data_IF_082118202906
#
_entry.id   IF_082118202906
#
_cell.length_a   1.000
_cell.length_b   1.000
_cell.length_c   1.000
_cell.angle_alpha   90.00
_cell.angle_beta   90.00
_cell.angle_gamma   90.00
#
_symmetry.space_group_name_H-M   'P 1'
#
loop_
_entity.id
_entity.type
_entity.pdbx_description
1 polymer ?
#
# COMPACT_ATOMS: atom_id res chain seq x y z
N UNK A 1 -30.47 39.64 -15.35
CA UNK A 1 -28.79 38.91 -15.21
C UNK A 1 -29.32 37.81 -14.51
N UNK A 2 -29.18 36.72 -15.30
CA UNK A 2 -29.13 34.83 -14.96
C UNK A 2 -27.28 34.87 -14.55
N UNK A 3 -27.43 34.65 -13.47
CA UNK A 3 -26.47 33.92 -12.66
C UNK A 3 -25.94 32.99 -13.62
N UNK A 4 -24.66 33.01 -14.10
CA UNK A 4 -24.08 31.76 -14.69
C UNK A 4 -23.98 30.51 -13.86
N UNK A 5 -24.81 29.46 -13.40
CA UNK A 5 -24.60 28.33 -13.09
C UNK A 5 -23.65 28.21 -13.45
N UNK A 6 -22.59 27.49 -12.38
CA UNK A 6 -21.58 26.51 -12.63
C UNK A 6 -21.61 25.68 -13.18
N UNK A 7 -21.33 25.34 -14.10
CA UNK A 7 -21.86 23.71 -14.98
C UNK A 7 -21.68 22.79 -13.88
N UNK A 8 -22.53 22.12 -13.96
CA UNK A 8 -22.37 20.40 -12.98
C UNK A 8 -21.36 20.05 -14.06
N UNK A 9 -20.61 18.89 -13.33
CA UNK A 9 -20.03 18.13 -14.05
C UNK A 9 -20.62 16.66 -14.52
N UNK A 10 -21.25 16.86 -13.68
CA UNK A 10 -22.66 15.43 -13.33
C UNK A 10 -23.86 15.80 -13.05
N UNK A 11 -24.91 15.36 -13.74
CA UNK A 11 -26.57 15.60 -13.28
C UNK A 11 -27.19 14.52 -13.91
N UNK A 12 -28.61 13.87 -13.35
CA UNK A 12 -29.44 13.10 -14.33
C UNK A 12 -30.22 13.83 -15.01
N UNK A 13 -30.42 13.55 -16.10
CA UNK A 13 -31.67 14.32 -16.89
C UNK A 13 -33.17 13.03 -16.89
N UNK A 14 -33.82 13.36 -16.01
CA UNK A 14 -34.73 12.62 -15.34
C UNK A 14 -35.62 11.98 -16.69
N UNK A 15 -36.22 12.71 -17.74
CA UNK A 15 -37.21 12.62 -18.87
C UNK A 15 -36.32 11.49 -19.64
N UNK A 16 -35.04 11.75 -19.75
CA UNK A 16 -33.88 10.32 -20.63
C UNK A 16 -33.66 9.17 -19.59
N UNK A 17 -33.73 9.29 -18.70
CA UNK A 17 -32.99 8.27 -17.85
C UNK A 17 -31.56 8.56 -17.85
N UNK A 18 -30.90 9.26 -18.08
CA UNK A 18 -29.35 9.49 -18.67
C UNK A 18 -28.81 10.31 -17.96
N UNK A 19 -27.59 9.22 -17.28
CA UNK A 19 -26.80 10.23 -16.50
C UNK A 19 -25.53 11.43 -17.48
N UNK A 20 -25.71 12.35 -17.33
CA UNK A 20 -24.80 13.12 -18.15
C UNK A 20 -23.77 13.35 -17.52
N UNK A 21 -22.36 12.43 -17.94
CA UNK A 21 -20.89 12.87 -17.48
C UNK A 21 -20.83 14.24 -18.39
N UNK A 22 -19.04 14.64 -17.97
CA UNK A 22 -18.40 15.78 -19.10
C UNK A 22 -18.33 15.42 -20.43
N UNK A 23 -18.08 14.12 -20.61
CA UNK A 23 -18.00 13.95 -22.21
C UNK A 23 -19.15 12.99 -23.19
N UNK A 24 -19.79 12.52 -22.28
CA UNK A 24 -20.88 11.73 -22.99
C UNK A 24 -22.58 11.88 -21.99
N UNK A 25 -23.76 10.95 -22.46
CA UNK A 25 -24.26 10.55 -21.65
C UNK A 25 -24.49 8.79 -21.50
N UNK A 26 -24.42 8.95 -20.05
CA UNK A 26 -25.15 7.37 -19.93
C UNK A 26 -26.34 7.42 -19.83
N UNK A 27 -26.87 6.12 -20.37
CA UNK A 27 -28.18 5.88 -20.13
C UNK A 27 -28.01 4.55 -19.19
N UNK A 28 -29.01 4.84 -18.15
CA UNK A 28 -29.24 3.52 -17.13
C UNK A 28 -29.95 2.32 -17.75
N UNK A 29 -29.07 1.02 -17.06
CA UNK A 29 -28.98 -0.18 -17.25
C UNK A 29 -29.52 -0.97 -15.86
N UNK A 30 -29.61 -2.56 -16.16
CA UNK A 30 -29.60 -3.22 -15.28
C UNK A 30 -29.12 -2.61 -13.79
N UNK A 31 -28.10 -2.52 -13.89
CA UNK A 31 -26.76 -2.42 -13.18
C UNK A 31 -26.80 -1.21 -12.62
N UNK A 32 -27.60 -0.06 -13.28
CA UNK A 32 -27.11 1.62 -12.75
C UNK A 32 -26.55 1.90 -14.23
N UNK A 33 -25.83 2.70 -14.01
CA UNK A 33 -25.06 3.81 -15.05
C UNK A 33 -23.58 3.35 -15.33
N UNK A 34 -22.75 3.72 -16.71
CA UNK A 34 -21.47 3.17 -16.29
C UNK A 34 -20.43 4.85 -16.93
N UNK A 35 -19.72 4.50 -16.36
CA UNK A 35 -18.41 5.68 -16.07
C UNK A 35 -16.79 5.07 -17.09
N UNK A 36 -16.42 5.32 -17.61
CA UNK A 36 -14.87 4.97 -17.97
C UNK A 36 -14.15 5.81 -17.27
N UNK A 37 -12.81 5.42 -16.70
CA UNK A 37 -12.06 5.47 -15.69
C UNK A 37 -11.64 6.79 -16.62
N UNK A 38 -11.22 6.79 -17.47
CA UNK A 38 -10.74 8.33 -18.30
C UNK A 38 -11.34 9.70 -18.03
N UNK A 39 -13.07 9.01 -17.60
CA UNK A 39 -13.87 10.42 -17.20
C UNK A 39 -13.88 10.73 -16.03
N UNK A 40 -13.83 10.05 -15.45
CA UNK A 40 -13.30 10.24 -13.98
C UNK A 40 -12.99 11.47 -13.16
N UNK A 41 -11.74 11.80 -13.84
CA UNK A 41 -10.90 13.37 -13.42
C UNK A 41 -12.07 14.93 -13.89
N UNK A 42 -12.62 14.48 -14.45
CA UNK A 42 -13.62 15.49 -14.85
C UNK A 42 -14.67 15.70 -13.73
N UNK A 43 -15.44 14.38 -13.09
CA UNK A 43 -16.55 14.51 -12.51
C UNK A 43 -16.01 15.14 -11.20
N UNK A 44 -16.65 16.05 -10.06
CA UNK A 44 -16.95 16.19 -8.82
C UNK A 44 -17.70 15.09 -8.27
N UNK A 45 -17.01 14.95 -6.73
CA UNK A 45 -17.74 13.90 -6.11
C UNK A 45 -19.27 14.13 -5.45
N UNK A 46 -19.38 15.30 -5.45
CA UNK A 46 -20.76 16.28 -5.00
C UNK A 46 -21.45 16.25 -5.64
N UNK A 47 -21.33 16.75 -7.15
CA UNK A 47 -22.07 16.25 -8.26
C UNK A 47 -22.63 15.15 -8.92
N UNK A 48 -21.98 13.92 -8.22
CA UNK A 48 -22.12 12.50 -8.56
C UNK A 48 -23.16 12.02 -7.68
N UNK A 49 -22.93 12.58 -6.07
CA UNK A 49 -23.66 12.75 -5.28
C UNK A 49 -25.21 12.98 -5.46
N UNK A 50 -25.11 14.19 -5.65
CA UNK A 50 -26.29 14.71 -6.06
C UNK A 50 -27.48 14.22 -7.21
N UNK A 51 -26.20 13.78 -8.39
CA UNK A 51 -27.10 13.06 -9.36
C UNK A 51 -27.33 11.18 -9.37
N UNK A 52 -26.90 10.96 -8.03
CA UNK A 52 -27.39 9.73 -7.59
C UNK A 52 -28.17 9.43 -6.46
N UNK A 53 -28.28 10.82 -6.13
CA UNK A 53 -29.74 11.01 -4.96
C UNK A 53 -30.91 11.02 -5.63
N UNK A 54 -30.83 12.04 -7.21
CA UNK A 54 -31.85 12.43 -7.81
C UNK A 54 -32.55 11.24 -8.74
N UNK A 55 -31.32 9.94 -8.92
CA UNK A 55 -31.66 8.68 -9.08
C UNK A 55 -32.38 8.09 -8.73
N UNK A 56 -32.33 7.97 -6.99
CA UNK A 56 -32.65 7.32 -6.02
C UNK A 56 -34.41 7.44 -5.67
N UNK A 57 -34.10 8.58 -6.25
CA UNK A 57 -36.04 9.55 -5.63
C UNK A 57 -36.78 9.35 -7.27
N UNK A 58 -36.00 9.22 -8.43
CA UNK A 58 -36.50 9.25 -9.38
C UNK A 58 -37.11 7.69 -10.15
N UNK A 59 -37.14 6.64 -9.26
CA UNK A 59 -37.19 5.21 -9.97
C UNK A 59 -36.31 4.85 -10.70
N UNK A 60 -35.22 4.53 -10.61
CA UNK A 60 -34.18 4.04 -11.28
C UNK A 60 -33.91 3.26 -10.30
N UNK A 61 -34.07 2.11 -11.16
CA UNK A 61 -33.82 0.70 -10.70
C UNK A 61 -32.99 0.25 -9.71
N UNK A 62 -31.24 0.98 -9.60
CA UNK A 62 -30.05 0.58 -8.96
C UNK A 62 -29.83 2.17 -9.55
N UNK A 63 -29.34 3.04 -8.94
CA UNK A 63 -28.30 4.34 -8.38
C UNK A 63 -27.40 4.13 -7.91
N UNK A 64 -26.62 3.64 -9.05
CA UNK A 64 -25.40 2.90 -9.16
C UNK A 64 -24.85 3.84 -10.33
N UNK A 65 -23.37 4.11 -9.86
CA UNK A 65 -22.03 4.55 -11.11
C UNK A 65 -21.44 3.34 -10.56
N UNK A 66 -21.03 2.43 -11.58
CA UNK A 66 -20.21 1.11 -12.12
C UNK A 66 -19.06 1.68 -13.44
N UNK A 67 -17.68 1.78 -12.16
CA UNK A 67 -16.47 2.16 -12.98
C UNK A 67 -15.78 1.30 -14.31
N UNK A 68 -15.88 1.48 -15.34
CA UNK A 68 -15.26 0.35 -16.41
C UNK A 68 -13.68 0.90 -16.88
N UNK A 69 -13.05 0.19 -17.23
CA UNK A 69 -11.72 0.49 -18.15
C UNK A 69 -12.14 0.89 -19.41
N UNK A 70 -10.96 1.97 -20.23
CA UNK A 70 -11.53 2.62 -21.45
C UNK A 70 -11.52 1.79 -22.67
N UNK A 71 -11.18 0.08 -22.46
CA UNK A 71 -11.22 -0.58 -23.53
C UNK A 71 -12.46 -0.71 -23.94
N UNK A 72 -13.36 -1.09 -25.03
CA UNK A 72 -14.38 -1.48 -25.30
C UNK A 72 -14.42 -2.99 -25.23
N UNK A 73 -14.42 -3.96 -23.88
CA UNK A 73 -15.22 -4.72 -23.83
C UNK A 73 -16.52 -4.54 -23.30
N UNK A 74 -17.36 -5.21 -24.55
CA UNK A 74 -19.00 -5.11 -24.44
C UNK A 74 -19.36 -5.63 -23.61
N UNK A 75 -19.47 -4.77 -22.57
CA UNK A 75 -20.82 -5.32 -21.33
C UNK A 75 -22.21 -5.67 -21.67
N UNK A 76 -21.93 -7.09 -22.00
CA UNK A 76 -22.84 -7.82 -22.47
C UNK A 76 -23.53 -8.54 -21.27
N UNK A 77 -24.81 -8.21 -21.20
CA UNK A 77 -25.59 -8.05 -20.06
C UNK A 77 -25.50 -9.34 -18.80
N UNK A 78 -24.66 -10.49 -19.42
CA UNK A 78 -24.10 -11.59 -18.64
C UNK A 78 -22.72 -11.43 -18.00
N UNK A 79 -22.14 -10.73 -18.61
CA UNK A 79 -20.55 -10.62 -18.13
C UNK A 79 -20.17 -9.16 -17.91
N UNK A 80 -19.77 -8.69 -16.71
CA UNK A 80 -19.21 -7.29 -16.51
C UNK A 80 -17.81 -7.58 -16.13
N UNK A 81 -16.90 -7.93 -17.79
CA UNK A 81 -15.67 -7.50 -18.35
C UNK A 81 -14.99 -6.30 -18.46
N UNK A 82 -14.42 -5.85 -17.88
CA UNK A 82 -13.69 -4.87 -17.44
C UNK A 82 -14.03 -3.48 -16.66
N UNK A 83 -14.83 -4.28 -15.21
CA UNK A 83 -15.17 -3.44 -14.33
C UNK A 83 -13.94 -2.80 -13.50
N UNK A 84 -13.55 -2.38 -12.62
CA UNK A 84 -11.79 -2.05 -11.85
C UNK A 84 -12.24 -2.49 -10.58
N UNK A 85 -13.89 -3.46 -10.42
CA UNK A 85 -13.92 -3.49 -8.95
C UNK A 85 -14.48 -2.49 -8.04
N UNK A 86 -14.60 -1.25 -8.44
CA UNK A 86 -14.76 -0.23 -8.01
C UNK A 86 -16.10 0.86 -8.34
N UNK A 87 -17.34 1.63 -7.77
CA UNK A 87 -18.21 1.49 -8.15
C UNK A 87 -18.62 2.88 -7.01
N UNK A 88 -19.85 3.65 -6.84
CA UNK A 88 -20.64 3.78 -6.69
C UNK A 88 -22.08 4.29 -6.24
N UNK A 89 -22.59 4.15 -5.24
CA UNK A 89 -24.09 3.82 -5.40
C UNK A 89 -24.85 4.99 -4.28
N UNK A 90 -26.44 5.75 -4.44
CA UNK A 90 -26.58 6.08 -3.49
C UNK A 90 -27.94 4.96 -2.84
N UNK A 91 -28.03 5.50 -1.63
CA UNK A 91 -28.45 4.74 -0.39
C UNK A 91 -29.40 5.48 0.38
N UNK A 92 -30.23 5.04 1.37
CA UNK A 92 -30.75 5.56 2.56
C UNK A 92 -30.29 4.86 3.46
N UNK A 93 -29.83 5.64 4.47
CA UNK A 93 -29.26 4.96 5.59
C UNK A 93 -30.29 4.04 6.27
N UNK A 94 -30.04 2.70 7.40
CA UNK A 94 -30.85 2.26 7.63
C UNK A 94 -31.74 2.70 8.69
N UNK A 95 -32.86 2.11 9.08
CA UNK A 95 -33.69 2.19 10.46
C UNK A 95 -32.78 1.72 11.60
N UNK A 96 -32.59 3.01 12.52
CA UNK A 96 -31.67 2.65 13.60
C UNK A 96 -30.73 3.30 14.07
N UNK A 97 -29.80 3.66 13.57
CA UNK A 97 -29.17 4.71 13.45
C UNK A 97 -29.14 6.04 14.02
N UNK A 98 -28.30 6.86 14.32
CA UNK A 98 -28.37 8.15 14.65
C UNK A 98 -28.56 8.96 13.10
N UNK A 99 -28.56 8.46 11.79
CA UNK A 99 -28.59 9.14 10.63
C UNK A 99 -29.82 8.22 10.09
N UNK A 100 -30.50 8.01 10.81
CA UNK A 100 -32.18 6.71 9.31
C UNK A 100 -32.60 8.00 8.94
N UNK A 101 -32.61 7.11 7.68
CA UNK A 101 -33.10 8.19 6.36
C UNK A 101 -32.33 9.30 6.01
N UNK A 102 -31.27 9.52 6.05
CA UNK A 102 -30.40 10.10 5.40
C UNK A 102 -29.86 9.80 4.15
N UNK A 103 -29.88 10.01 3.32
CA UNK A 103 -29.63 9.70 1.78
C UNK A 103 -27.93 10.13 1.58
N UNK A 104 -27.49 8.94 1.37
CA UNK A 104 -25.96 8.47 1.58
C UNK A 104 -25.65 8.42 -0.19
N UNK A 105 -24.23 9.10 -0.26
CA UNK A 105 -23.50 7.81 -1.93
C UNK A 105 -22.49 7.26 -1.18
N UNK A 106 -22.17 6.40 -1.22
CA UNK A 106 -21.37 4.92 -0.62
C UNK A 106 -20.41 4.53 -2.03
N UNK A 107 -18.98 4.28 -2.02
CA UNK A 107 -18.32 3.95 -2.62
C UNK A 107 -18.06 2.38 -2.49
N UNK A 108 -18.62 1.33 -3.44
CA UNK A 108 -18.47 -0.04 -3.09
C UNK A 108 -17.38 -0.90 -3.91
N UNK A 109 -17.04 -1.39 -2.99
CA UNK A 109 -15.75 -1.84 -3.59
C UNK A 109 -16.33 -3.75 -3.63
N UNK A 110 -15.92 -4.39 -4.81
CA UNK A 110 -15.41 -5.74 -4.98
C UNK A 110 -14.38 -6.52 -4.83
N UNK A 111 -14.39 -7.08 -3.38
CA UNK A 111 -12.81 -8.03 -3.70
C UNK A 111 -12.90 -9.26 -3.65
N UNK A 112 -12.32 -10.01 -4.79
CA UNK A 112 -12.27 -11.74 -4.47
C UNK A 112 -11.16 -12.11 -3.50
N UNK A 113 -11.32 -12.93 -3.14
CA UNK A 113 -11.28 -13.69 -1.59
C UNK A 113 -10.95 -15.55 -2.22
N UNK A 114 -9.94 -15.89 -2.27
CA UNK A 114 -9.84 -17.61 -2.57
C UNK A 114 -9.98 -18.27 -1.43
N UNK A 115 -10.02 -17.48 -0.01
CA UNK A 115 -9.96 -18.98 0.81
C UNK A 115 -10.93 -18.72 1.85
N UNK A 116 -11.71 -19.58 2.42
CA UNK A 116 -12.73 -19.75 3.39
C UNK A 116 -12.54 -19.11 4.64
N UNK A 117 -12.70 -18.01 5.48
CA UNK A 117 -12.20 -17.68 6.55
C UNK A 117 -14.18 -18.15 7.12
N UNK A 118 -13.77 -19.47 7.90
CA UNK A 118 -14.70 -19.92 8.67
C UNK A 118 -15.22 -18.49 9.55
N UNK A 119 -14.71 -18.09 10.29
CA UNK A 119 -15.20 -16.62 11.03
C UNK A 119 -15.43 -15.38 10.41
N UNK A 120 -16.50 -14.92 10.09
CA UNK A 120 -16.75 -13.21 9.36
C UNK A 120 -16.32 -12.17 10.04
N UNK A 121 -16.53 -12.45 11.54
CA UNK A 121 -16.10 -11.72 12.28
C UNK A 121 -14.38 -11.37 12.57
N UNK A 122 -13.82 -12.44 12.51
CA UNK A 122 -12.18 -12.81 12.24
C UNK A 122 -11.86 -11.77 10.94
N UNK A 123 -12.54 -12.11 9.82
CA UNK A 123 -12.35 -11.58 8.78
C UNK A 123 -12.46 -10.00 8.79
N UNK A 124 -13.40 -9.22 9.26
CA UNK A 124 -13.90 -8.40 9.53
C UNK A 124 -12.75 -7.44 10.04
N UNK A 125 -12.25 -7.82 11.52
CA UNK A 125 -11.06 -7.49 12.45
C UNK A 125 -9.98 -7.25 11.42
N UNK A 126 -9.38 -8.49 10.91
CA UNK A 126 -8.32 -8.68 9.84
C UNK A 126 -8.75 -7.48 8.74
N UNK A 127 -9.53 -7.54 8.31
CA UNK A 127 -9.61 -6.29 7.36
C UNK A 127 -10.16 -4.84 7.76
N UNK A 128 -10.51 -4.57 8.97
CA UNK A 128 -10.84 -3.66 9.97
C UNK A 128 -8.74 -3.05 10.23
N UNK A 129 -8.04 -4.14 10.78
CA UNK A 129 -6.85 -4.03 11.33
C UNK A 129 -5.90 -3.46 9.86
N UNK A 130 -6.18 -4.09 8.77
CA UNK A 130 -5.08 -3.89 7.56
C UNK A 130 -5.68 -2.71 6.73
N UNK A 131 -6.98 -2.33 7.18
CA UNK A 131 -7.05 -0.91 6.19
C UNK A 131 -7.46 0.20 6.97
N UNK A 132 -7.47 0.25 8.57
CA UNK A 132 -7.68 1.77 9.35
C UNK A 132 -7.04 2.87 9.07
N UNK A 133 -5.66 2.49 9.27
CA UNK A 133 -4.24 3.78 8.74
C UNK A 133 -4.79 4.00 7.38
N UNK A 134 -5.10 3.42 6.24
CA UNK A 134 -5.21 4.40 5.03
C UNK A 134 -6.75 4.76 5.20
N UNK A 135 -7.96 4.06 5.67
CA UNK A 135 -9.19 4.90 6.15
C UNK A 135 -9.07 6.15 6.46
N UNK A 136 -8.22 6.17 7.73
CA UNK A 136 -8.02 7.13 8.93
C UNK A 136 -7.54 8.21 7.95
N UNK A 137 -6.54 7.81 7.37
CA UNK A 137 -5.80 9.22 6.22
C UNK A 137 -6.48 9.58 4.99
N UNK A 138 -7.11 8.96 4.45
CA UNK A 138 -7.80 9.23 3.34
C UNK A 138 -9.46 9.92 3.55
N UNK A 139 -9.47 10.03 5.31
CA UNK A 139 -11.08 10.12 5.36
C UNK A 139 -12.35 10.03 4.61
N UNK A 140 -12.24 8.66 4.65
CA UNK A 140 -12.92 7.22 4.48
C UNK A 140 -13.41 6.55 5.81
N UNK A 141 -14.28 5.92 5.97
CA UNK A 141 -14.81 4.99 6.85
C UNK A 141 -15.78 4.10 6.50
N UNK A 142 -15.32 2.83 7.15
CA UNK A 142 -16.78 1.72 6.60
C UNK A 142 -17.79 1.83 7.23
N UNK A 143 -18.71 1.47 6.13
CA UNK A 143 -20.09 1.58 6.37
C UNK A 143 -20.59 0.38 6.62
N UNK A 144 -20.89 -0.32 5.74
CA UNK A 144 -21.18 -2.21 5.69
C UNK A 144 -20.12 -3.36 5.00
N UNK A 145 -20.24 -4.22 5.38
CA UNK A 145 -18.84 -5.36 5.26
C UNK A 145 -20.28 -6.22 4.36
N UNK A 146 -20.40 -6.83 3.67
CA UNK A 146 -21.09 -7.93 3.02
C UNK A 146 -20.58 -9.46 2.30
N UNK A 147 -20.64 -10.23 3.06
CA UNK A 147 -19.86 -11.93 2.67
C UNK A 147 -21.16 -12.11 1.63
N UNK A 148 -20.81 -12.29 0.35
CA UNK A 148 -21.81 -12.76 -0.74
C UNK A 148 -21.34 -14.35 -0.95
N UNK A 149 -21.78 -15.05 -0.65
CA UNK A 149 -22.09 -16.56 -0.84
C UNK A 149 -22.45 -17.35 -1.98
N UNK A 150 -23.15 -16.24 -2.82
CA UNK A 150 -23.95 -16.43 -3.96
C UNK A 150 -22.56 -17.44 -4.98
N UNK A 151 -21.15 -17.58 -4.60
CA UNK A 151 -20.51 -18.80 -5.66
C UNK A 151 -20.70 -20.11 -4.66
N UNK A 152 -21.53 -20.64 -4.38
CA UNK A 152 -21.89 -21.98 -3.95
C UNK A 152 -20.85 -23.03 -4.31
N UNK A 153 -20.12 -22.69 -2.97
CA UNK A 153 -18.76 -23.77 -2.43
C UNK A 153 -17.94 -23.85 -3.08
N UNK A 154 -17.30 -22.87 -4.00
CA UNK A 154 -16.03 -22.94 -4.85
C UNK A 154 -15.68 -21.11 -4.52
N UNK A 155 -13.92 -20.83 -4.24
CA UNK A 155 -13.25 -19.93 -4.48
C UNK A 155 -13.63 -19.27 -5.89
N UNK A 156 -13.18 -18.08 -6.66
CA UNK A 156 -13.33 -16.96 -5.16
C UNK A 156 -14.38 -16.44 -4.44
N UNK A 157 -14.17 -16.13 -3.25
CA UNK A 157 -15.48 -15.70 -2.76
C UNK A 157 -15.62 -14.12 -2.43
N UNK A 158 -16.41 -13.34 -2.67
CA UNK A 158 -16.42 -12.14 -2.89
C UNK A 158 -16.83 -11.54 -1.61
N UNK A 159 -15.86 -10.32 -1.05
CA UNK A 159 -15.85 -9.46 -0.40
C UNK A 159 -16.31 -7.61 -0.96
N UNK A 160 -17.62 -7.73 -0.36
CA UNK A 160 -18.50 -6.45 -0.74
C UNK A 160 -18.40 -5.53 0.25
N UNK A 161 -17.28 -4.13 0.12
CA UNK A 161 -17.16 -3.58 1.07
C UNK A 161 -18.39 -2.02 0.25
N UNK A 162 -19.00 -1.71 1.45
CA UNK A 162 -19.64 0.11 1.37
C UNK A 162 -19.00 0.91 2.21
N UNK A 163 -18.40 1.99 1.60
CA UNK A 163 -17.14 2.68 2.22
C UNK A 163 -18.38 3.76 2.23
N UNK A 164 -18.03 5.05 3.08
CA UNK A 164 -18.55 6.41 3.21
C UNK A 164 -17.51 7.33 2.64
N UNK A 165 -16.49 7.93 1.81
CA UNK A 165 -15.85 8.57 1.69
C UNK A 165 -16.44 10.42 1.85
N UNK A 166 -15.36 10.79 2.48
CA UNK A 166 -15.77 12.71 2.27
C UNK A 166 -15.89 12.95 1.02
N UNK A 167 -16.30 13.49 0.54
CA UNK A 167 -16.99 13.72 -0.94
C UNK A 167 -16.55 15.56 -1.30
N UNK A 168 -16.13 16.71 0.12
CA UNK A 168 -15.87 18.20 0.01
C UNK A 168 -15.16 18.06 -0.54
N UNK A 169 -14.51 18.72 -2.05
CA UNK A 169 -13.79 18.84 -2.95
C UNK A 169 -12.71 18.11 -3.48
N UNK A 170 -13.52 16.85 -3.46
CA UNK A 170 -12.99 15.95 -4.12
C UNK A 170 -13.15 15.11 -5.32
N UNK A 171 -12.38 15.31 -6.45
CA UNK A 171 -13.02 14.07 -8.06
C UNK A 171 -13.34 12.63 -7.25
N UNK A 172 -14.29 12.60 -8.30
CA UNK A 172 -14.49 10.68 -8.77
C UNK A 172 -13.23 9.98 -8.53
N UNK A 173 -12.65 10.54 -9.48
CA UNK A 173 -11.01 9.59 -9.72
C UNK A 173 -10.24 9.32 -8.40
N UNK A 174 -10.46 10.90 -7.73
CA UNK A 174 -9.52 10.70 -6.56
C UNK A 174 -10.40 9.89 -5.33
N UNK A 175 -11.68 9.69 -5.21
CA UNK A 175 -12.24 8.45 -4.69
C UNK A 175 -12.46 6.99 -5.23
N UNK A 176 -11.69 6.61 -6.16
CA UNK A 176 -11.81 5.52 -6.88
C UNK A 176 -10.26 4.89 -6.64
N UNK A 177 -9.44 5.83 -6.60
CA UNK A 177 -7.59 5.97 -6.32
C UNK A 177 -7.72 5.45 -5.09
N UNK A 178 -8.59 5.69 -3.91
CA UNK A 178 -8.96 5.11 -2.74
C UNK A 178 -9.35 3.64 -2.77
N UNK A 179 -10.31 3.58 -3.56
CA UNK A 179 -11.04 2.24 -3.47
C UNK A 179 -10.36 1.19 -4.19
N UNK A 180 -9.43 1.57 -5.16
CA UNK A 180 -8.13 0.90 -5.48
C UNK A 180 -7.07 0.53 -4.81
N UNK A 181 -6.91 1.22 -3.91
CA UNK A 181 -5.69 1.16 -2.70
C UNK A 181 -6.36 0.37 -2.08
N UNK A 182 -7.76 0.26 -1.40
CA UNK A 182 -8.21 -0.46 -0.42
C UNK A 182 -8.27 -2.11 -1.37
N UNK A 183 -8.95 -2.41 -2.07
CA UNK A 183 -8.71 -3.37 -2.71
C UNK A 183 -7.27 -4.08 -2.71
N UNK A 184 -6.15 -3.39 -3.16
CA UNK A 184 -4.63 -3.55 -3.15
C UNK A 184 -4.22 -4.16 -2.21
N UNK A 185 -4.36 -3.23 -0.49
CA UNK A 185 -4.12 -3.71 0.37
C UNK A 185 -4.92 -5.53 0.75
N UNK A 186 -6.54 -5.24 0.44
CA UNK A 186 -6.77 -6.49 1.12
C UNK A 186 -6.55 -7.81 0.44
N UNK A 187 -6.30 -7.63 -1.58
CA UNK A 187 -5.83 -8.76 -2.26
C UNK A 187 -4.30 -8.99 -1.84
N UNK A 188 -3.12 -8.40 -1.42
CA UNK A 188 -1.97 -8.19 -1.00
C UNK A 188 -1.71 -9.32 0.34
N UNK A 189 -2.89 -9.57 0.96
CA UNK A 189 -2.65 -10.40 1.92
C UNK A 189 -3.55 -11.88 1.58
N UNK A 190 -2.77 -12.85 1.76
CA UNK A 190 -2.97 -13.97 1.17
C UNK A 190 -3.82 -14.49 2.24
N UNK A 191 -3.75 -14.44 3.45
CA UNK A 191 -4.69 -14.98 4.51
C UNK A 191 -4.95 -14.61 5.65
N UNK A 192 -5.70 -13.15 5.78
CA UNK A 192 -6.18 -12.78 6.64
C UNK A 192 -4.86 -11.90 8.03
N UNK A 193 -3.59 -11.85 7.31
CA UNK A 193 -2.31 -11.66 8.33
C UNK A 193 -2.22 -9.96 8.39
N UNK A 194 -1.42 -9.85 8.85
CA UNK A 194 -0.73 -8.30 9.14
C UNK A 194 -0.23 -8.06 7.97
N UNK A 195 0.01 -6.79 7.25
CA UNK A 195 0.90 -6.55 6.24
C UNK A 195 1.96 -6.57 6.53
N UNK A 196 2.88 -7.63 5.53
CA UNK A 196 4.08 -7.86 5.86
C UNK A 196 4.75 -7.63 4.35
N UNK A 197 6.27 -8.05 4.03
CA UNK A 197 7.12 -7.99 3.30
C UNK A 197 6.37 -7.94 1.29
N UNK A 198 5.70 -9.54 2.26
CA UNK A 198 5.56 -9.81 0.08
C UNK A 198 4.22 -9.48 0.02
N UNK A 199 2.95 -9.02 1.00
CA UNK A 199 1.87 -7.64 0.68
C UNK A 199 2.39 -6.38 0.14
N UNK A 200 3.28 -5.57 1.26
CA UNK A 200 3.65 -4.57 0.87
C UNK A 200 4.37 -4.22 -0.59
N UNK A 201 4.75 -5.57 -1.01
CA UNK A 201 5.77 -5.44 -2.60
C UNK A 201 4.77 -5.28 -3.43
N UNK A 202 3.72 -6.61 -3.17
CA UNK A 202 2.61 -6.71 -4.01
C UNK A 202 1.88 -5.24 -4.34
N UNK A 203 1.53 -4.34 -3.06
CA UNK A 203 0.96 -2.69 -3.34
C UNK A 203 1.84 -2.28 -4.03
N UNK A 204 3.41 -2.11 -3.80
CA UNK A 204 3.93 -1.37 -4.21
C UNK A 204 4.22 -1.56 -6.05
N UNK A 205 3.75 -3.14 -6.35
CA UNK A 205 3.67 -3.52 -7.91
C UNK A 205 2.81 -3.09 -8.40
N UNK A 206 1.75 -2.82 -7.60
CA UNK A 206 0.50 -2.75 -8.36
C UNK A 206 0.58 -0.89 -8.72
N UNK A 207 1.66 -0.34 -8.38
CA UNK A 207 1.30 1.41 -7.85
C UNK A 207 0.75 1.40 -7.15
N UNK A 208 0.71 1.07 -5.89
CA UNK A 208 -0.91 1.98 -5.20
C UNK A 208 0.39 2.00 -3.88
N UNK A 209 1.75 2.54 -4.08
CA UNK A 209 2.35 2.68 -2.73
C UNK A 209 1.39 3.67 -1.85
N UNK A 210 0.44 4.69 -2.23
CA UNK A 210 -0.15 5.44 -1.72
C UNK A 210 -0.99 4.68 -0.35
N UNK A 211 -1.22 3.26 -0.25
CA UNK A 211 -1.87 2.61 0.28
C UNK A 211 -1.06 2.46 1.20
N UNK A 212 -0.17 2.04 1.44
CA UNK A 212 1.30 2.01 2.67
C UNK A 212 1.47 3.50 3.52
N UNK A 213 0.45 4.13 3.32
CA UNK A 213 0.79 5.41 4.44
C UNK A 213 0.17 5.35 5.30
N UNK A 214 0.38 5.45 6.34
CA UNK A 214 -0.34 4.94 7.61
C UNK A 214 0.20 3.70 8.24
N UNK A 215 0.97 3.32 7.58
CA UNK A 215 1.35 1.70 7.68
C UNK A 215 2.73 1.99 9.02
N UNK A 216 2.95 1.16 10.00
CA UNK A 216 4.19 1.12 10.86
C UNK A 216 5.47 0.71 9.83
N UNK A 217 6.27 1.72 10.02
CA UNK A 217 7.71 0.98 9.83
C UNK A 217 7.90 0.33 10.81
N UNK A 218 8.56 -0.91 10.61
CA UNK A 218 8.65 -1.88 11.57
C UNK A 218 9.62 -3.12 11.41
N UNK A 219 9.90 -4.29 11.59
CA UNK A 219 11.08 -5.28 11.70
C UNK A 219 11.57 -5.62 10.29
N UNK A 220 10.72 -5.50 9.66
CA UNK A 220 10.81 -6.26 7.48
C UNK A 220 10.38 -4.58 6.69
N UNK A 221 10.54 -3.68 7.24
CA UNK A 221 10.50 -2.84 6.48
C UNK A 221 10.95 -1.36 6.98
N UNK A 222 11.90 -0.90 6.13
CA UNK A 222 12.39 0.57 6.20
C UNK A 222 12.47 1.41 4.91
N UNK A 223 11.62 3.26 5.28
CA UNK A 223 11.88 3.66 4.47
C UNK A 223 12.49 4.88 4.23
N UNK A 224 12.89 5.44 3.09
CA UNK A 224 14.26 6.34 2.86
C UNK A 224 13.07 7.63 1.86
N UNK A 225 13.49 8.76 2.67
CA UNK A 225 13.12 9.81 1.57
C UNK A 225 13.72 10.07 0.45
N UNK A 226 15.21 10.13 0.62
CA UNK A 226 16.37 10.36 -0.58
C UNK A 226 17.37 8.92 -0.86
N UNK A 227 17.43 8.53 -1.91
CA UNK A 227 19.02 8.08 -2.53
C UNK A 227 20.07 8.63 -1.85
N UNK A 228 20.95 7.43 -1.25
CA UNK A 228 21.89 7.65 -1.14
C UNK A 228 22.73 8.29 -2.11
N UNK A 229 23.80 9.30 -1.91
CA UNK A 229 24.83 9.26 -2.65
C UNK A 229 25.79 8.38 -2.74
N UNK A 230 25.62 7.78 -3.85
CA UNK A 230 26.64 6.83 -4.61
C UNK A 230 27.66 7.01 -4.91
N UNK A 231 28.22 8.36 -5.20
CA UNK A 231 29.20 8.47 -5.68
C UNK A 231 30.49 8.78 -4.89
N UNK A 232 29.55 9.11 -3.47
CA UNK A 232 30.31 9.09 -1.90
C UNK A 232 30.76 7.68 -1.52
N UNK A 233 31.62 7.47 -0.72
CA UNK A 233 31.99 6.21 0.30
C UNK A 233 30.73 6.29 1.04
N UNK A 234 30.38 7.14 1.73
CA UNK A 234 29.81 7.36 2.75
C UNK A 234 28.71 6.63 2.58
N UNK A 235 27.89 7.09 1.03
CA UNK A 235 26.00 6.39 0.84
C UNK A 235 26.27 5.16 0.70
N UNK A 236 27.58 4.90 -0.39
CA UNK A 236 27.60 3.14 -0.52
C UNK A 236 27.82 2.24 0.95
N UNK A 237 28.77 2.87 1.97
CA UNK A 237 28.48 2.11 3.08
C UNK A 237 27.25 2.29 3.51
N UNK A 238 26.19 3.19 4.16
CA UNK A 238 24.83 3.58 4.72
C UNK A 238 24.09 2.65 4.10
N UNK A 239 24.58 1.99 2.32
CA UNK A 239 23.29 1.80 1.86
C UNK A 239 23.55 -0.03 2.16
N UNK A 240 24.98 -0.32 2.24
CA UNK A 240 25.37 -1.94 2.39
C UNK A 240 24.92 -1.91 3.92
N UNK A 241 24.68 -0.95 4.98
CA UNK A 241 24.69 -0.94 6.45
C UNK A 241 22.83 -1.56 6.69
N UNK A 242 21.91 -0.79 5.58
CA UNK A 242 20.92 -0.55 5.55
C UNK A 242 20.04 -2.22 4.93
N UNK A 243 21.03 -2.61 4.09
CA UNK A 243 20.67 -3.94 3.63
C UNK A 243 21.20 -5.17 4.24
N UNK A 244 22.34 -5.05 5.33
CA UNK A 244 23.06 -5.61 5.85
C UNK A 244 22.15 -6.20 7.18
N UNK A 245 21.69 -4.75 7.72
CA UNK A 245 20.07 -4.98 8.53
C UNK A 245 19.09 -5.66 8.64
N UNK A 246 18.90 -5.76 7.04
CA UNK A 246 18.15 -6.92 7.06
C UNK A 246 18.41 -8.38 6.43
N UNK A 247 19.60 -8.46 6.22
CA UNK A 247 20.00 -9.54 5.96
C UNK A 247 20.55 -10.49 7.30
N UNK A 248 20.42 -9.97 7.77
CA UNK A 248 20.89 -10.49 9.56
C UNK A 248 19.73 -10.30 10.28
N UNK A 249 18.15 -10.08 9.80
CA UNK A 249 17.41 -10.02 10.79
C UNK A 249 16.37 -11.89 10.15
N UNK A 250 16.08 -11.83 11.11
CA UNK A 250 14.82 -13.69 10.53
C UNK A 250 14.37 -13.48 9.46
N UNK A 251 13.56 -12.46 8.87
CA UNK A 251 12.49 -11.99 8.35
C UNK A 251 12.98 -11.62 6.53
N UNK A 252 14.13 -10.93 6.44
CA UNK A 252 14.70 -9.90 5.79
C UNK A 252 14.53 -8.67 5.75
N UNK A 253 14.16 -8.28 5.06
CA UNK A 253 12.92 -7.08 4.74
C UNK A 253 13.10 -6.34 3.35
N UNK A 254 12.45 -4.97 3.18
CA UNK A 254 12.23 -4.24 2.69
C UNK A 254 12.39 -2.81 2.36
N UNK A 255 13.40 -2.62 1.41
CA UNK A 255 13.91 -0.96 1.65
C UNK A 255 13.48 -0.20 0.98
N UNK A 256 12.67 0.39 1.16
CA UNK A 256 12.16 1.78 0.22
C UNK A 256 12.29 3.11 -0.03
N UNK A 257 13.19 3.76 -0.96
CA UNK A 257 13.22 4.78 -1.18
C UNK A 257 12.47 5.81 -2.07
N UNK A 258 11.75 7.05 -1.69
CA UNK A 258 11.20 8.19 -1.88
C UNK A 258 9.88 7.62 -1.20
N UNK A 259 10.17 7.43 -0.13
CA UNK A 259 8.70 7.67 1.09
C UNK A 259 9.40 8.07 2.69
N UNK A 260 8.62 8.94 2.93
CA UNK A 260 8.90 9.24 4.56
C UNK A 260 8.07 9.04 5.57
N UNK A 261 8.95 8.64 6.32
CA UNK A 261 7.89 8.21 8.12
C UNK A 261 7.71 9.54 8.49
N UNK A 262 6.66 9.47 9.79
CA UNK A 262 6.26 10.53 10.44
C UNK A 262 6.42 9.85 12.12
N UNK A 263 6.84 10.69 12.87
CA UNK A 263 6.98 10.21 14.27
C UNK A 263 5.23 9.69 15.04
N UNK A 264 4.81 9.06 15.42
CA UNK A 264 3.79 9.18 16.15
C UNK A 264 3.90 8.19 17.60
N UNK A 265 2.93 8.49 18.77
CA UNK A 265 3.17 7.35 19.96
C UNK A 265 3.88 6.30 20.02
N UNK A 266 3.26 5.99 19.12
CA UNK A 266 3.64 4.19 18.97
C UNK A 266 5.19 4.21 18.17
N UNK A 267 5.61 4.50 17.54
CA UNK A 267 6.64 4.73 16.67
C UNK A 267 7.04 5.37 15.42
N UNK A 268 7.78 4.93 14.65
CA UNK A 268 7.09 5.75 13.11
C UNK A 268 6.57 4.87 12.34
N UNK A 269 5.57 5.91 11.14
CA UNK A 269 4.92 5.52 10.50
C UNK A 269 4.94 6.08 8.90
N UNK A 270 4.92 5.15 8.02
CA UNK A 270 4.58 6.33 6.60
C UNK A 270 3.98 6.85 6.60
N UNK A 271 4.79 8.24 6.27
CA UNK A 271 3.87 9.46 6.66
C UNK A 271 3.53 10.29 5.48
N UNK A 272 4.50 10.34 4.09
CA UNK A 272 4.22 10.42 2.32
C UNK A 272 4.83 9.71 1.45
N UNK A 273 4.70 10.35 0.60
CA UNK A 273 5.24 9.88 -0.81
C UNK A 273 6.44 10.88 -1.18
N UNK A 274 7.64 10.58 -1.57
CA UNK A 274 8.60 11.83 -2.33
C UNK A 274 9.11 11.26 -3.13
N UNK A 275 8.66 11.12 -4.39
CA UNK A 275 9.25 10.22 -5.56
C UNK A 275 10.88 11.03 -5.58
N UNK A 276 11.42 9.66 -6.16
CA UNK A 276 12.88 10.29 -6.37
C UNK A 276 13.40 10.05 -7.61
N UNK A 277 14.57 10.93 -7.78
CA UNK A 277 15.05 10.58 -9.78
C UNK A 277 15.60 9.62 -10.01
N UNK A 278 15.17 8.47 -10.42
CA UNK A 278 16.01 7.13 -11.23
C UNK A 278 16.12 7.34 -12.48
N UNK A 279 17.40 6.77 -13.12
CA UNK A 279 17.33 6.72 -14.14
C UNK A 279 17.87 5.19 -14.89
N UNK A 280 17.81 4.69 -16.08
CA UNK A 280 18.41 2.99 -16.28
C UNK A 280 19.44 2.59 -15.45
N UNK A 281 20.26 3.52 -15.05
CA UNK A 281 22.16 2.79 -14.28
C UNK A 281 21.31 2.74 -12.73
N UNK A 282 20.30 3.50 -12.06
CA UNK A 282 20.07 3.51 -10.89
C UNK A 282 20.18 2.20 -9.78
N UNK A 283 19.04 1.09 -10.83
CA UNK A 283 19.12 -0.44 -10.13
C UNK A 283 20.12 -0.93 -10.18
N UNK A 284 21.29 -0.69 -11.27
CA UNK A 284 22.71 -1.18 -11.48
C UNK A 284 24.13 -1.08 -10.62
N UNK A 285 23.75 0.43 -10.66
CA UNK A 285 24.81 1.21 -9.23
C UNK A 285 24.67 0.75 -7.88
N UNK A 286 23.19 0.90 -7.51
CA UNK A 286 22.89 0.31 -6.00
C UNK A 286 23.24 -1.12 -5.95
N UNK A 287 23.29 -2.32 -6.93
CA UNK A 287 23.39 -3.73 -6.77
C UNK A 287 24.90 -3.45 -7.08
N UNK A 288 25.61 -2.99 -7.96
CA UNK A 288 27.64 -2.72 -7.29
C UNK A 288 27.95 -2.32 -6.04
N UNK A 289 27.18 -1.22 -5.93
CA UNK A 289 27.47 -0.92 -4.57
C UNK A 289 27.25 -1.65 -3.47
N UNK A 290 26.12 -2.67 -3.52
CA UNK A 290 25.88 -3.60 -2.29
C UNK A 290 26.90 -4.92 -2.62
N UNK A 291 27.41 -5.34 -3.53
CA UNK A 291 28.16 -5.91 -4.36
C UNK A 291 29.51 -5.84 -3.74
N UNK A 292 29.58 -4.70 -3.66
CA UNK A 292 31.61 -3.86 -3.24
C UNK A 292 31.59 -3.95 -2.17
N UNK A 293 30.41 -3.63 -1.12
CA UNK A 293 30.35 -3.62 0.51
C UNK A 293 29.50 -4.70 1.30
N UNK A 294 29.21 -5.47 1.04
CA UNK A 294 28.30 -6.13 1.51
C UNK A 294 28.91 -7.88 1.33
N UNK A 295 29.21 -8.43 2.38
CA UNK A 295 29.45 -9.66 2.40
C UNK A 295 29.09 -11.22 3.46
N UNK A 296 28.96 -12.30 3.01
CA UNK A 296 28.56 -12.08 1.54
C UNK A 296 27.58 -11.54 1.24
N UNK A 297 27.60 -11.59 -0.49
CA UNK A 297 26.55 -10.99 -1.24
C UNK A 297 25.26 -11.79 -0.94
N UNK A 298 23.74 -10.95 -0.80
CA UNK A 298 22.46 -12.07 -0.18
C UNK A 298 22.02 -12.63 -1.45
N UNK A 299 21.48 -14.18 -1.10
CA UNK A 299 21.06 -14.80 -2.02
C UNK A 299 19.46 -14.35 -2.35
N UNK A 300 18.77 -13.68 -3.19
CA UNK A 300 17.91 -13.21 -4.20
C UNK A 300 17.56 -11.75 -3.69
N UNK A 301 18.15 -11.02 -3.44
CA UNK A 301 18.39 -9.66 -3.17
C UNK A 301 17.69 -9.11 -4.64
N UNK A 302 17.11 -8.64 -4.43
CA UNK A 302 16.43 -7.75 -5.91
C UNK A 302 16.20 -6.34 -5.94
N UNK A 303 16.69 -5.63 -6.62
CA UNK A 303 16.63 -3.96 -6.49
C UNK A 303 15.85 -3.68 -8.06
N UNK A 304 14.77 -2.83 -7.87
CA UNK A 304 13.62 -2.36 -9.02
C UNK A 304 13.01 -0.96 -8.74
N UNK A 305 12.43 -0.55 -9.74
CA UNK A 305 11.80 1.20 -10.08
C UNK A 305 10.59 0.60 -9.87
N UNK A 306 9.63 0.73 -9.43
CA UNK A 306 7.96 0.97 -9.64
C UNK A 306 7.69 2.22 -9.46
N UNK A 307 6.56 2.62 -10.49
CA UNK A 307 5.79 3.95 -10.22
C UNK A 307 4.82 4.28 -9.48
N UNK A 308 4.62 5.43 -9.26
CA UNK A 308 3.33 5.53 -8.32
C UNK A 308 2.25 5.81 -9.00
N UNK A 309 1.00 5.89 -8.11
CA UNK A 309 0.04 6.26 -8.70
C UNK A 309 0.27 7.60 -10.23
N UNK A 310 0.43 8.90 -9.17
CA UNK A 310 0.88 9.91 -9.65
C UNK A 310 2.32 9.90 -10.63
N UNK A 311 2.48 8.98 -11.07
CA UNK A 311 3.68 8.83 -11.74
C UNK A 311 5.24 9.21 -11.67
N UNK A 312 5.44 9.21 -10.24
CA UNK A 312 6.35 9.34 -9.64
C UNK A 312 6.97 8.05 -9.63
N UNK A 313 8.61 7.96 -9.18
CA UNK A 313 8.86 6.50 -9.02
C UNK A 313 9.63 6.27 -7.94
N UNK A 314 9.74 5.20 -7.38
CA UNK A 314 10.33 4.85 -6.08
C UNK A 314 11.21 3.68 -6.91
N UNK A 315 12.48 3.41 -5.35
CA UNK A 315 13.66 2.78 -5.94
C UNK A 315 13.22 1.78 -4.49
N UNK A 316 13.40 -0.26 -5.37
CA UNK A 316 12.66 -0.76 -3.96
C UNK A 316 14.22 -1.13 -3.98
N UNK A 317 14.79 -2.04 -2.49
CA UNK A 317 15.35 -2.79 -2.33
C UNK A 317 14.63 -4.06 -1.46
N UNK A 318 14.30 -5.50 -1.86
CA UNK A 318 13.63 -6.61 -1.66
C UNK A 318 14.80 -7.26 -1.18
N UNK A 319 14.98 -7.70 0.09
CA UNK A 319 15.96 -8.95 0.44
C UNK A 319 14.39 -9.74 1.39
N UNK A 320 14.90 -11.46 0.26
CA UNK A 320 13.90 -12.52 1.41
C UNK A 320 14.96 -12.40 2.53
N UNK A 321 13.96 -13.35 3.41
CA UNK A 321 14.93 -14.27 4.59
C UNK A 321 16.20 -15.01 4.27
N UNK A 322 17.53 -14.59 4.83
CA UNK A 322 18.45 -15.47 4.46
C UNK A 322 18.75 -16.90 5.99
N UNK A 323 19.63 -17.68 4.94
CA UNK A 323 19.80 -18.69 5.99
C UNK A 323 20.92 -18.38 6.89
N UNK A 324 20.40 -19.03 8.07
CA UNK A 324 21.16 -19.04 9.50
C UNK A 324 22.85 -19.41 9.12
N UNK A 325 23.29 -19.84 8.23
CA UNK A 325 24.31 -20.23 7.85
C UNK A 325 24.95 -19.52 6.86
N UNK A 326 24.84 -18.59 6.62
CA UNK A 326 25.26 -17.48 6.05
C UNK A 326 25.19 -16.21 6.34
N UNK A 327 24.58 -16.43 7.68
CA UNK A 327 24.73 -15.26 8.90
C UNK A 327 26.05 -15.37 9.54
N UNK A 328 26.80 -13.91 10.00
CA UNK A 328 26.37 -12.33 10.10
C UNK A 328 26.92 -12.27 7.79
N UNK A 329 25.89 -11.15 7.82
CA UNK A 329 25.87 -10.22 6.84
C UNK A 329 27.06 -9.19 7.00
N UNK A 330 28.46 -9.02 6.28
CA UNK A 330 29.62 -7.72 6.83
C UNK A 330 29.53 -7.09 5.76
N UNK A 331 29.81 -5.34 6.30
CA UNK A 331 29.91 -4.15 5.96
C UNK A 331 31.02 -3.99 5.80
N UNK A 332 31.74 -3.86 4.10
CA UNK A 332 33.18 -3.74 4.40
C UNK A 332 33.19 -1.80 4.02
N UNK A 333 33.87 -1.37 5.30
CA UNK A 333 33.71 -0.24 5.88
C UNK A 333 32.92 0.43 6.83
N UNK A 334 33.08 1.03 7.43
CA UNK A 334 32.34 1.86 9.10
C UNK A 334 32.35 2.95 9.23
N UNK A 335 31.26 3.49 9.29
CA UNK A 335 31.29 5.11 9.31
C UNK A 335 31.55 5.40 11.15
N UNK A 336 32.64 5.77 11.38
CA UNK A 336 32.73 6.20 12.88
C UNK A 336 32.59 7.59 13.51
N UNK A 337 32.21 7.95 14.34
CA UNK A 337 32.19 10.03 14.45
C UNK A 337 32.06 10.59 13.31
N UNK A 338 30.69 9.80 12.05
CA UNK A 338 30.48 10.46 10.58
C UNK A 338 31.73 10.69 9.70
N UNK A 339 32.81 9.77 9.98
CA UNK A 339 33.91 9.43 9.35
C UNK A 339 33.79 8.38 8.56
N UNK A 340 34.41 7.90 7.88
CA UNK A 340 34.11 6.88 7.18
C UNK A 340 35.81 6.37 7.07
N UNK A 341 36.30 4.85 7.90
CA UNK A 341 36.77 4.47 7.58
C UNK A 341 36.98 3.16 6.78
N UNK A 342 38.19 2.85 5.77
CA UNK A 342 37.42 1.83 4.62
C UNK A 342 38.03 0.83 4.77
N UNK A 343 38.92 0.79 6.34
CA UNK A 343 39.58 -0.74 6.80
C UNK A 343 38.91 -0.97 7.60
N UNK A 344 37.88 -0.99 8.27
CA UNK A 344 36.94 -1.25 9.32
C UNK A 344 35.63 -2.62 8.32
N UNK A 345 35.22 -3.92 9.20
CA UNK A 345 34.18 -4.29 9.23
C UNK A 345 33.08 -3.68 9.96
N UNK A 346 32.08 -3.97 9.40
CA UNK A 346 30.78 -3.50 10.80
C UNK A 346 29.83 -4.57 10.51
N UNK A 347 29.38 -5.25 11.82
CA UNK A 347 28.30 -5.99 11.76
C UNK A 347 27.53 -5.23 12.13
N UNK A 348 26.47 -4.86 11.24
CA UNK A 348 24.78 -4.33 11.49
C UNK A 348 23.90 -5.22 12.09
N UNK A 349 23.08 -4.84 13.15
CA UNK A 349 21.56 -5.73 13.64
C UNK A 349 20.71 -4.76 13.41
N UNK A 350 19.41 -5.48 13.37
CA UNK A 350 18.29 -4.65 13.49
C UNK A 350 17.58 -4.12 15.21
N UNK A 351 18.06 -4.78 16.13
CA UNK A 351 18.05 -4.32 17.77
C UNK A 351 18.93 -2.95 17.71
N UNK A 352 17.94 -1.80 17.21
CA UNK A 352 18.83 -0.56 17.92
C UNK A 352 19.35 0.37 16.95
N UNK A 353 19.55 0.49 15.94
CA UNK A 353 20.19 1.33 14.62
C UNK A 353 21.65 0.84 15.06
N UNK A 354 22.28 -0.06 15.95
CA UNK A 354 23.40 0.25 16.58
C UNK A 354 24.30 -0.81 15.39
N UNK A 355 25.65 -0.03 14.76
CA UNK A 355 26.70 -1.17 14.23
C UNK A 355 27.47 -1.20 15.07
N UNK A 356 28.41 -2.71 15.23
CA UNK A 356 29.64 -2.82 15.55
C UNK A 356 30.82 -2.85 15.01
N UNK A 357 30.92 -1.57 14.99
CA UNK A 357 32.73 -1.61 13.86
C UNK A 357 33.69 -2.59 14.86
N UNK A 358 34.25 -3.13 13.97
CA UNK A 358 35.25 -4.77 14.00
C UNK A 358 36.73 -4.53 13.13
N UNK A 359 37.63 -4.18 13.51
CA UNK A 359 38.67 -4.42 12.94
C UNK A 359 39.30 -5.93 12.10
N UNK A 360 39.51 -5.68 11.36
CA UNK A 360 40.68 -7.34 10.82
C UNK A 360 41.18 -7.58 11.47
N UNK A 361 41.69 -7.22 12.43
CA UNK A 361 42.70 -8.35 13.37
C UNK A 361 41.45 -8.90 14.34
N UNK A 362 41.06 -7.74 14.75
CA UNK A 362 40.09 -8.82 15.90
C UNK A 362 38.81 -9.33 15.12
N UNK A 363 38.71 -9.47 14.29
CA UNK A 363 37.98 -10.08 13.17
C UNK A 363 38.73 -11.23 12.99
N UNK A 364 39.35 -11.72 12.83
CA UNK A 364 40.39 -12.25 12.30
C UNK A 364 40.37 -13.52 13.88
N UNK A 365 40.61 -12.93 15.04
CA UNK A 365 40.67 -13.27 16.47
C UNK A 365 39.50 -13.74 17.08
N UNK A 366 38.79 -13.43 16.36
CA UNK A 366 37.41 -14.32 17.33
C UNK A 366 37.14 -14.95 15.83
N UNK A 367 37.09 -15.30 14.91
CA UNK A 367 36.87 -16.60 14.18
C UNK A 367 38.06 -17.31 14.44
N UNK A 368 39.44 -17.30 14.39
CA UNK A 368 40.39 -18.01 14.91
C UNK A 368 40.01 -18.84 16.32
N UNK A 369 39.31 -18.17 17.26
CA UNK A 369 39.05 -18.49 18.77
C UNK A 369 37.28 -19.44 18.58
N UNK A 370 36.69 -19.60 17.26
CA UNK A 370 35.24 -19.93 17.20
C UNK A 370 34.56 -19.57 17.80
N UNK A 371 34.81 -17.89 18.31
CA UNK A 371 34.06 -17.02 19.40
C UNK A 371 33.25 -16.00 18.65
N UNK A 372 33.62 -15.75 17.61
CA UNK A 372 32.53 -14.89 17.08
C UNK A 372 31.44 -14.79 17.15
N UNK A 373 30.09 -15.95 16.85
CA UNK A 373 28.94 -16.54 17.36
C UNK A 373 28.57 -16.21 18.63
N UNK A 374 29.50 -16.30 19.32
CA UNK A 374 29.11 -16.30 20.60
C UNK A 374 29.42 -14.81 21.04
N UNK A 375 30.36 -13.75 20.70
CA UNK A 375 30.66 -12.23 21.05
C UNK A 375 29.18 -11.90 20.07
N UNK A 376 29.14 -11.98 18.49
CA UNK A 376 27.73 -11.69 18.15
C UNK A 376 26.16 -12.30 19.08
N UNK A 377 26.33 -13.17 19.64
CA UNK A 377 25.61 -13.37 20.87
C UNK A 377 25.10 -12.96 22.42
N UNK A 378 26.65 -12.94 22.42
CA UNK A 378 26.64 -12.30 24.11
C UNK A 378 25.92 -10.47 24.80
N UNK A 379 26.35 -10.00 22.73
CA UNK A 379 26.40 -8.72 23.65
C UNK A 379 24.17 -8.59 22.44
N UNK A 380 23.82 -9.25 22.83
CA UNK A 380 22.20 -9.71 22.45
C UNK A 380 21.98 -10.08 24.06
N UNK A 381 21.67 -8.54 24.86
CA UNK A 381 20.61 -8.89 25.92
C UNK A 381 19.19 -9.45 25.55
N UNK A 382 18.75 -10.72 26.65
CA UNK A 382 17.68 -10.95 25.96
C UNK A 382 16.58 -9.91 25.57
N UNK A 383 15.72 -10.49 24.48
CA UNK A 383 14.42 -10.18 24.16
C UNK A 383 13.56 -10.28 25.41
N UNK A 384 13.30 -9.52 25.87
CA UNK A 384 12.04 -8.99 26.62
C UNK A 384 10.81 -8.64 25.67
N UNK A 385 10.40 -9.34 25.35
CA UNK A 385 9.03 -9.42 24.49
C UNK A 385 7.97 -8.26 25.59
N UNK A 386 8.07 -7.24 25.32
CA UNK A 386 6.79 -6.10 25.86
C UNK A 386 5.91 -7.00 25.90
N UNK A 387 5.21 -7.09 27.36
CA UNK A 387 4.15 -7.34 27.93
C UNK A 387 2.95 -6.78 27.32
N UNK A 388 1.95 -7.68 26.35
CA UNK A 388 1.04 -6.82 25.76
C UNK A 388 0.23 -5.92 27.13
N UNK A 389 0.28 -4.81 26.78
CA UNK A 389 -0.22 -3.76 27.36
C UNK A 389 -2.05 -4.34 27.39
N UNK A 390 -2.70 -4.55 28.90
CA UNK A 390 -3.87 -4.86 29.08
C UNK A 390 -5.13 -3.87 28.87
#
# INVERSE_FOLDING_TARGET
>A
MTKARSARTVWLDKNSRELHLASRASPERDFGFAAHISELPNMSATDLRHALIDALNSDVYSPSLIVTTDDPIWLNEDVLTGVTGVGFLATEAPLGGARTGEQLMLMSLHVPFYTLLEDQDELELEVFRLTEAFLQQSHVSIFAMEYTDDHIGAPPYLLSLLLEPSIIGKSVAALHEVGLGMIALIESVEEGGLLDRTAALHVLRARRAEALIGQPEGPWLDVKEKLYDLASLHGKISLAQAVARFANSTDGGLLIFGMATRKVGSGEVLGRITPVVVDGYSVRRHRQALEKHLYPFPTGLSVSIVATAAGGKLLIIELPPQPDTSKPYLVHGAIVDGKVRGSFVSVVRRSGEDSIPIEAPALHALMSANRLIDVLRAHVGPYEPSSPVA
#
